data_IF_217055121414
#
_entry.id   IF_217055121414
#
_cell.length_a   1.000
_cell.length_b   1.000
_cell.length_c   1.000
_cell.angle_alpha   90.00
_cell.angle_beta   90.00
_cell.angle_gamma   90.00
#
_symmetry.space_group_name_H-M   'P 1'
#
loop_
_entity.id
_entity.type
_entity.pdbx_description
1 polymer ?
#
# COMPACT_ATOMS: atom_id res chain seq x y z
N UNK A 1 -4.71 0.78 -15.17
CA UNK A 1 -6.48 1.56 -15.04
C UNK A 1 -6.34 1.95 -13.87
N UNK A 2 -5.85 1.05 -12.65
CA UNK A 2 -5.67 1.84 -11.12
C UNK A 2 -5.03 2.77 -11.07
N UNK A 3 -3.66 3.08 -11.88
CA UNK A 3 -2.92 4.45 -11.66
C UNK A 3 -3.95 5.30 -12.45
N UNK A 4 -4.38 5.44 -13.09
CA UNK A 4 -4.94 6.50 -14.06
C UNK A 4 -6.18 6.91 -13.06
N UNK A 5 -7.11 6.10 -12.59
CA UNK A 5 -8.17 6.26 -11.53
C UNK A 5 -7.49 7.32 -9.95
N UNK A 6 -5.89 6.26 -9.62
CA UNK A 6 -5.00 7.11 -8.38
C UNK A 6 -5.22 8.43 -9.02
N UNK A 7 -4.12 8.66 -10.33
CA UNK A 7 -4.10 10.12 -10.75
C UNK A 7 -5.28 11.33 -10.80
N UNK A 8 -6.65 10.82 -11.11
CA UNK A 8 -7.67 11.24 -11.02
C UNK A 8 -7.55 11.62 -9.50
N UNK A 9 -7.82 11.23 -8.69
CA UNK A 9 -8.41 11.28 -7.23
C UNK A 9 -9.47 10.36 -7.62
N UNK A 10 -9.78 9.71 -8.55
CA UNK A 10 -10.97 8.60 -8.27
C UNK A 10 -10.49 7.39 -7.02
N UNK A 11 -10.39 7.61 -6.04
CA UNK A 11 -9.70 6.37 -5.17
C UNK A 11 -10.95 5.73 -4.92
N UNK A 12 -12.13 5.97 -4.26
CA UNK A 12 -12.76 4.64 -4.69
C UNK A 12 -13.39 3.71 -5.66
N UNK A 13 -13.34 4.74 -6.74
CA UNK A 13 -13.13 3.36 -7.80
C UNK A 13 -11.98 2.52 -8.33
N UNK A 14 -11.41 3.17 -7.83
CA UNK A 14 -9.66 2.52 -7.58
C UNK A 14 -9.69 1.39 -6.39
N UNK A 15 -10.35 1.86 -5.54
CA UNK A 15 -10.76 0.39 -4.45
C UNK A 15 -11.60 -0.32 -4.74
N UNK A 16 -12.62 -0.21 -5.89
CA UNK A 16 -13.87 -0.91 -5.61
C UNK A 16 -12.89 -1.67 -7.34
N UNK A 17 -12.48 -1.25 -7.80
CA UNK A 17 -11.26 -2.13 -9.05
C UNK A 17 -10.51 -3.26 -8.11
N UNK A 18 -9.87 -2.61 -7.18
CA UNK A 18 -9.36 -3.37 -6.58
C UNK A 18 -9.80 -4.97 -6.02
N UNK A 19 -11.10 -4.66 -5.28
CA UNK A 19 -12.21 -5.58 -4.77
C UNK A 19 -12.46 -6.60 -5.96
N UNK A 20 -12.91 -5.79 -7.28
CA UNK A 20 -12.97 -6.61 -8.56
C UNK A 20 -12.05 -7.63 -8.75
N UNK A 21 -10.75 -7.04 -8.78
CA UNK A 21 -9.74 -8.16 -9.35
C UNK A 21 -9.06 -9.11 -8.06
N UNK A 22 -9.33 -8.72 -6.94
CA UNK A 22 -9.57 -9.97 -5.77
C UNK A 22 -10.47 -10.88 -5.82
N UNK A 23 -11.63 -11.06 -5.98
CA UNK A 23 -12.75 -11.21 -6.57
C UNK A 23 -12.40 -12.24 -8.09
N UNK A 24 -12.24 -11.88 -8.78
CA UNK A 24 -12.07 -12.52 -9.83
C UNK A 24 -10.72 -13.45 -10.15
N UNK A 25 -9.96 -13.36 -8.80
CA UNK A 25 -8.75 -13.98 -8.37
C UNK A 25 -7.88 -13.96 -9.18
N UNK A 26 -7.52 -12.34 -9.67
CA UNK A 26 -6.52 -11.31 -9.91
C UNK A 26 -5.73 -11.41 -8.65
N UNK A 27 -4.49 -11.91 -8.74
CA UNK A 27 -3.24 -11.60 -7.86
C UNK A 27 -2.60 -10.52 -7.76
N UNK A 28 -2.91 -9.70 -6.99
CA UNK A 28 -2.31 -8.31 -7.12
C UNK A 28 -1.01 -8.62 -6.76
N UNK A 29 -0.03 -8.13 -7.91
CA UNK A 29 1.39 -7.83 -7.31
C UNK A 29 1.73 -6.65 -6.76
N UNK A 30 3.42 -6.74 -5.95
CA UNK A 30 3.90 -5.53 -5.43
C UNK A 30 3.85 -4.05 -6.21
N UNK A 31 3.55 -4.26 -6.90
CA UNK A 31 3.71 -3.06 -8.14
C UNK A 31 2.24 -2.78 -7.83
N UNK A 32 1.16 -3.34 -8.29
CA UNK A 32 -0.60 -2.92 -8.18
C UNK A 32 -0.41 -2.26 -6.53
N UNK A 33 -0.20 -2.84 -5.74
CA UNK A 33 0.14 -1.97 -4.33
C UNK A 33 0.69 -0.82 -3.80
N UNK A 34 2.22 -0.91 -4.63
CA UNK A 34 2.69 0.52 -4.55
C UNK A 34 2.10 1.58 -4.68
N UNK A 35 1.53 1.00 -6.01
CA UNK A 35 1.18 2.05 -7.17
C UNK A 35 -0.44 2.93 -6.08
N UNK A 36 -1.18 2.02 -5.62
CA UNK A 36 -2.00 2.40 -5.01
C UNK A 36 -2.09 3.01 -3.69
N UNK A 37 -1.43 2.49 -3.25
CA UNK A 37 -0.42 3.57 -2.01
C UNK A 37 -0.37 4.64 -2.32
N UNK A 38 0.85 5.10 -3.27
CA UNK A 38 0.89 6.14 -4.06
C UNK A 38 0.03 7.22 -4.29
N UNK A 39 -1.03 6.28 -4.52
CA UNK A 39 -2.23 6.87 -5.05
C UNK A 39 -2.74 7.66 -3.86
N UNK A 40 -3.60 7.13 -2.89
CA UNK A 40 -3.71 7.28 -1.70
C UNK A 40 -2.82 8.11 -0.80
N UNK A 41 -1.57 8.18 -0.63
CA UNK A 41 -1.10 9.14 -0.53
C UNK A 41 -0.85 10.19 -0.64
N UNK A 42 -0.87 10.81 -1.85
CA UNK A 42 -0.95 12.15 -2.51
C UNK A 42 -2.60 12.46 -2.47
N UNK A 43 -3.35 11.65 -1.73
CA UNK A 43 -4.98 12.30 -2.04
C UNK A 43 -5.25 12.86 -0.28
N UNK A 44 -4.32 12.49 0.64
CA UNK A 44 -4.57 12.17 1.84
C UNK A 44 -5.32 10.88 2.72
N UNK A 45 -5.45 10.07 1.92
CA UNK A 45 -5.59 8.63 2.14
C UNK A 45 -4.87 7.62 3.04
N UNK A 46 -4.36 8.26 4.11
CA UNK A 46 -3.69 7.66 5.27
C UNK A 46 -3.73 6.48 5.17
N UNK A 47 -5.34 5.85 6.50
CA UNK A 47 -5.76 5.09 6.79
C UNK A 47 -5.57 3.53 5.58
N UNK A 48 -5.88 4.29 3.92
CA UNK A 48 -6.09 3.08 3.10
C UNK A 48 -4.45 2.70 3.00
N UNK A 49 -3.76 3.45 2.99
CA UNK A 49 -2.38 3.30 3.05
C UNK A 49 -1.84 1.98 4.21
N UNK A 50 -2.07 2.44 5.05
CA UNK A 50 -1.94 1.04 6.33
C UNK A 50 -2.42 0.08 5.97
N UNK A 51 -4.07 -0.10 5.77
CA UNK A 51 -4.68 -1.00 5.25
C UNK A 51 -4.16 -1.78 4.20
N UNK A 52 -3.88 -1.54 3.30
CA UNK A 52 -2.86 -2.10 2.23
C UNK A 52 -1.73 -2.48 2.37
N UNK A 53 -0.93 -2.31 3.51
CA UNK A 53 0.08 -2.72 4.02
C UNK A 53 -0.21 -4.15 4.96
N UNK A 54 -1.25 -3.75 5.42
CA UNK A 54 -1.75 -5.36 6.42
C UNK A 54 -2.38 -6.16 5.38
N UNK A 55 -3.01 -5.94 4.00
CA UNK A 55 -3.21 -6.89 2.87
C UNK A 55 -1.60 -7.42 2.53
N UNK A 56 -0.68 -6.41 2.09
CA UNK A 56 0.10 -6.96 1.55
C UNK A 56 0.78 -8.45 2.59
N UNK A 57 0.72 -8.18 4.12
CA UNK A 57 1.38 -8.99 5.23
C UNK A 57 0.30 -10.54 4.69
N UNK A 58 -1.13 -10.36 4.82
CA UNK A 58 -1.93 -11.17 4.71
C UNK A 58 -1.82 -12.31 4.01
N UNK A 59 -1.10 -11.18 2.31
CA UNK A 59 -0.93 -12.16 1.20
C UNK A 59 0.61 -12.78 0.76
N UNK A 60 1.32 -12.79 1.70
CA UNK A 60 2.79 -12.63 1.60
C UNK A 60 3.66 -11.78 0.87
N UNK A 61 3.35 -10.71 0.33
CA UNK A 61 4.19 -10.11 -0.37
C UNK A 61 4.62 -9.08 0.61
N UNK A 62 5.72 -9.14 0.10
CA UNK A 62 7.17 -8.69 0.93
C UNK A 62 7.20 -6.94 0.38
N UNK A 63 7.94 -5.95 1.27
CA UNK A 63 7.26 -4.58 0.63
C UNK A 63 9.06 -4.29 0.38
N UNK A 64 9.13 -3.86 -0.98
CA UNK A 64 10.85 -2.94 -1.32
C UNK A 64 10.55 -1.41 -0.94
N UNK A 65 11.82 -1.41 -1.39
CA UNK A 65 12.56 0.14 -1.67
C UNK A 65 11.33 1.13 -1.77
N UNK A 66 10.50 0.86 -3.27
CA UNK A 66 9.75 1.70 -3.63
C UNK A 66 8.24 1.78 -2.36
N UNK A 67 8.17 0.60 -1.43
CA UNK A 67 7.13 0.40 -0.51
C UNK A 67 7.22 1.43 0.64
N UNK A 68 8.54 1.11 0.66
CA UNK A 68 9.68 1.74 2.41
C UNK A 68 9.29 3.23 2.13
N UNK A 69 9.81 3.67 0.72
CA UNK A 69 9.83 4.98 0.40
C UNK A 69 7.88 5.58 0.89
N UNK A 70 7.25 4.80 0.17
CA UNK A 70 6.40 5.28 0.21
C UNK A 70 5.28 5.53 1.76
N UNK A 71 6.03 4.65 2.64
CA UNK A 71 5.56 4.48 4.24
C UNK A 71 6.76 5.83 4.81
N UNK A 72 7.59 5.84 4.31
CA UNK A 72 8.83 6.88 4.88
C UNK A 72 7.70 8.53 4.46
N UNK A 73 7.43 8.67 3.06
CA UNK A 73 6.56 9.72 3.01
C UNK A 73 5.05 9.84 3.65
N UNK A 74 4.56 9.19 3.97
CA UNK A 74 3.00 8.48 4.55
C UNK A 74 3.76 9.29 5.92
N UNK A 75 4.80 8.82 6.72
CA UNK A 75 4.73 9.31 8.38
C UNK A 75 5.37 10.88 8.25
N UNK A 76 5.65 11.56 7.24
CA UNK A 76 6.10 13.34 7.04
C UNK A 76 5.46 13.69 6.72
N UNK A 77 4.50 12.84 5.62
CA UNK A 77 3.48 14.17 5.82
C UNK A 77 2.33 14.20 6.39
N UNK A 78 1.85 13.44 7.74
CA UNK A 78 1.12 13.33 8.76
C UNK A 78 1.70 14.18 10.06
N UNK A 79 0.69 15.44 10.59
CA UNK A 79 1.47 15.73 11.33
C UNK A 79 1.83 14.96 12.98
N UNK A 80 0.73 13.89 12.64
CA UNK A 80 0.59 12.82 13.91
C UNK A 80 1.31 11.08 13.65
N UNK A 81 2.83 11.85 12.59
CA UNK A 81 3.64 10.64 13.22
C UNK A 81 3.77 9.61 14.11
N UNK A 82 3.38 9.50 15.18
CA UNK A 82 3.24 9.16 16.60
C UNK A 82 1.62 7.61 16.01
N UNK A 83 0.48 8.12 15.78
CA UNK A 83 -0.17 7.13 15.61
C UNK A 83 -0.20 6.83 14.76
N UNK A 84 0.23 6.57 13.11
CA UNK A 84 0.32 6.09 12.05
C UNK A 84 1.66 5.21 12.16
N UNK A 85 2.56 5.06 13.47
CA UNK A 85 3.90 4.47 13.71
C UNK A 85 3.30 2.73 14.19
N UNK A 86 2.02 3.22 15.19
CA UNK A 86 1.89 2.26 16.20
C UNK A 86 0.49 1.27 15.02
N UNK A 87 0.09 1.68 13.85
CA UNK A 87 -0.78 0.90 12.72
C UNK A 87 0.09 0.54 11.83
N UNK A 88 1.61 0.51 11.83
CA UNK A 88 2.04 -0.10 10.71
C UNK A 88 2.31 -2.02 10.92
N UNK A 89 1.73 -2.55 10.53
CA UNK A 89 2.20 -4.24 10.55
C UNK A 89 3.78 -4.35 10.46
N UNK A 90 3.65 -5.36 11.19
CA UNK A 90 5.58 -5.97 11.28
C UNK A 90 5.39 -7.16 10.53
N UNK A 91 6.22 -6.78 9.37
CA UNK A 91 7.08 -8.03 7.97
C UNK A 91 7.80 -8.82 8.70
N UNK A 92 7.55 -10.01 8.34
CA UNK A 92 8.08 -10.99 8.80
C UNK A 92 9.81 -10.65 8.20
N UNK A 93 10.94 -11.22 9.07
CA UNK A 93 12.12 -11.04 8.59
C UNK A 93 11.96 -11.63 7.38
N UNK A 94 13.35 -11.16 6.04
CA UNK A 94 13.70 -11.88 5.02
C UNK A 94 14.63 -12.60 5.92
N UNK A 95 14.48 -14.19 5.62
CA UNK A 95 16.01 -14.91 5.76
C UNK A 95 16.92 -14.02 4.98
N UNK A 96 18.51 -14.60 5.20
CA UNK A 96 19.31 -13.51 4.36
C UNK A 96 19.01 -14.56 3.03
N UNK A 97 19.07 -13.93 1.75
CA UNK A 97 19.50 -14.93 0.64
C UNK A 97 20.70 -15.02 0.78
N UNK A 98 21.51 -16.43 0.86
CA UNK A 98 22.41 -16.96 0.52
C UNK A 98 23.02 -16.71 -1.16
N UNK A 99 23.27 -16.23 -1.17
CA UNK A 99 24.64 -16.21 -2.96
C UNK A 99 24.01 -15.45 -3.48
#
# INVERSE_FOLDING_TARGET
>A
MVHGLCKEGKLEEANDLLSIMEEKGCALDLITYNTLMLGFLQNNGTTKVVELLHKMVERNIMPDASTTSIVIDLLVKDEKYCECLNLLPSFPKQKPTRG
#
